data_IF_405643796055
#
_entry.id   IF_405643796055
#
_cell.length_a   1.000
_cell.length_b   1.000
_cell.length_c   1.000
_cell.angle_alpha   90.00
_cell.angle_beta   90.00
_cell.angle_gamma   90.00
#
_symmetry.space_group_name_H-M   'P 1'
#
loop_
_entity.id
_entity.type
_entity.pdbx_description
1 polymer ?
#
# COMPACT_ATOMS: atom_id res chain seq x y z
N UNK A 1 6.33 -17.67 4.72
CA UNK A 1 7.49 -16.43 4.63
C UNK A 1 6.97 -15.83 4.05
N UNK A 2 7.04 -14.75 4.05
CA UNK A 2 7.22 -13.24 3.75
C UNK A 2 6.86 -12.00 4.49
N UNK A 3 7.85 -12.14 5.74
CA UNK A 3 7.54 -10.82 6.29
C UNK A 3 8.04 -10.13 5.37
N UNK A 4 9.15 -9.62 4.12
CA UNK A 4 9.79 -8.82 3.35
C UNK A 4 8.16 -8.61 2.64
N UNK A 5 7.07 -9.14 1.77
CA UNK A 5 6.34 -8.79 1.07
C UNK A 5 5.64 -7.62 2.26
N UNK A 6 4.96 -8.04 3.74
CA UNK A 6 4.45 -7.16 4.73
C UNK A 6 5.45 -5.74 4.61
N UNK A 7 6.50 -6.38 5.15
CA UNK A 7 7.45 -4.93 4.70
C UNK A 7 7.65 -3.98 3.99
N UNK A 8 7.70 -4.57 2.88
CA UNK A 8 7.69 -3.99 1.76
C UNK A 8 6.74 -2.88 1.42
N UNK A 9 5.52 -3.71 1.65
CA UNK A 9 4.14 -3.14 1.19
C UNK A 9 3.75 -1.72 2.21
N UNK A 10 4.39 -1.47 3.38
CA UNK A 10 4.61 -1.05 4.58
C UNK A 10 5.42 -0.09 4.14
N UNK A 11 6.63 -0.09 3.89
CA UNK A 11 7.82 0.92 3.42
C UNK A 11 7.54 1.43 2.34
N UNK A 12 6.69 0.60 1.27
CA UNK A 12 6.19 1.22 -0.32
C UNK A 12 5.42 2.26 0.11
N UNK A 13 4.22 2.65 1.04
CA UNK A 13 3.06 3.05 1.64
C UNK A 13 3.28 4.06 2.10
N UNK A 14 4.64 4.13 3.34
CA UNK A 14 5.35 5.71 4.07
C UNK A 14 5.46 6.39 2.91
N UNK A 15 6.49 5.41 1.85
CA UNK A 15 7.74 6.31 0.81
C UNK A 15 6.28 7.28 0.12
N UNK A 16 5.70 6.37 -0.70
CA UNK A 16 4.17 6.90 -1.83
C UNK A 16 3.48 8.07 -1.05
N UNK A 17 3.62 7.80 0.26
CA UNK A 17 2.59 8.81 1.19
C UNK A 17 2.65 9.96 1.14
N UNK A 18 4.25 10.14 1.40
CA UNK A 18 5.41 11.07 1.84
C UNK A 18 5.72 11.78 0.29
N UNK A 19 5.94 10.84 -0.75
CA UNK A 19 5.97 11.28 -2.28
C UNK A 19 4.91 11.81 -2.57
N UNK A 20 3.64 11.76 -2.64
CA UNK A 20 1.92 12.46 -2.84
C UNK A 20 1.85 13.65 -2.26
N UNK A 21 2.09 13.36 -0.63
CA UNK A 21 1.95 15.24 -0.02
C UNK A 21 3.12 15.91 -0.82
N UNK A 22 4.59 15.48 -0.69
CA UNK A 22 5.41 16.43 -1.23
C UNK A 22 5.44 17.02 -3.03
N UNK A 23 4.71 15.94 -3.83
CA UNK A 23 4.08 16.25 -5.27
C UNK A 23 3.32 17.62 -4.91
N UNK A 24 2.27 17.04 -4.41
CA UNK A 24 1.08 18.22 -4.50
C UNK A 24 1.61 19.12 -3.77
N UNK A 25 2.21 19.84 -2.24
CA UNK A 25 2.64 20.44 -1.97
C UNK A 25 3.50 21.49 -3.55
N UNK A 26 4.33 20.89 -3.77
CA UNK A 26 5.17 21.40 -4.44
C UNK A 26 4.35 21.77 -6.12
N UNK A 27 3.79 21.34 -6.42
CA UNK A 27 2.55 21.50 -7.30
C UNK A 27 1.06 22.35 -7.15
N UNK A 28 0.89 22.16 -5.99
CA UNK A 28 -0.22 23.21 -5.72
C UNK A 28 0.54 24.69 -5.25
N UNK A 29 1.50 24.50 -5.34
CA UNK A 29 2.11 26.04 -4.48
C UNK A 29 3.03 26.72 -6.17
N UNK A 30 3.29 25.88 -7.16
CA UNK A 30 3.43 26.31 -8.03
C UNK A 30 2.56 26.14 -9.58
N UNK A 31 2.08 25.42 -9.80
CA UNK A 31 0.43 25.43 -10.38
C UNK A 31 -0.58 26.84 -11.16
N UNK A 32 -0.17 27.07 -10.52
CA UNK A 32 -1.06 28.86 -10.59
C UNK A 32 -0.53 29.90 -10.61
N UNK A 33 0.57 29.91 -10.80
CA UNK A 33 1.92 30.78 -11.12
C UNK A 33 2.92 31.17 -12.08
N UNK A 34 2.87 32.02 -13.46
CA UNK A 34 3.48 31.71 -14.22
C UNK A 34 4.79 32.57 -14.59
N UNK A 35 4.92 33.12 -13.11
CA UNK A 35 6.14 33.90 -12.74
C UNK A 35 7.37 32.69 -11.63
N UNK A 36 6.90 31.35 -11.65
CA UNK A 36 7.38 30.63 -10.76
C UNK A 36 7.52 31.04 -9.18
N UNK A 37 6.40 32.05 -8.61
CA UNK A 37 6.20 32.51 -7.42
C UNK A 37 5.93 31.36 -6.23
N UNK A 38 5.91 31.27 -5.24
CA UNK A 38 4.91 30.09 -4.64
C UNK A 38 3.29 30.79 -4.33
N UNK A 39 2.37 30.73 -4.31
CA UNK A 39 1.06 31.27 -3.92
C UNK A 39 0.83 30.52 -2.42
N UNK A 40 0.54 31.05 -1.51
CA UNK A 40 -0.29 30.37 -0.27
C UNK A 40 -1.54 29.83 -0.61
N UNK A 41 -1.96 30.60 -1.90
CA UNK A 41 -3.66 29.96 -2.01
C UNK A 41 -3.64 28.70 -2.47
N UNK A 42 -2.64 28.45 -4.03
CA UNK A 42 -2.21 27.23 -4.55
C UNK A 42 -1.56 26.26 -3.41
N UNK A 43 -0.48 26.34 -2.47
CA UNK A 43 0.07 25.56 -1.45
C UNK A 43 -0.96 24.83 -0.69
N UNK A 44 -1.99 25.90 -0.29
CA UNK A 44 -3.14 25.34 0.40
C UNK A 44 -4.26 24.41 -0.34
N UNK A 45 -4.72 24.78 -1.26
CA UNK A 45 -5.45 24.37 -2.35
C UNK A 45 -4.46 23.00 -2.61
N UNK A 46 -3.45 22.66 -2.76
CA UNK A 46 -2.64 21.48 -2.80
C UNK A 46 -2.44 20.47 -1.72
N UNK A 47 -2.30 21.41 -0.07
CA UNK A 47 -2.80 20.32 0.55
C UNK A 47 -3.20 20.10 1.11
N UNK A 48 -4.41 20.21 0.62
CA UNK A 48 -6.02 19.74 1.16
C UNK A 48 -6.33 18.80 -0.17
N UNK A 49 -6.04 18.90 -1.37
CA UNK A 49 -6.16 17.99 -2.38
C UNK A 49 -5.15 16.51 -2.01
N UNK A 50 -3.82 16.94 -1.66
CA UNK A 50 -2.52 15.83 -1.73
C UNK A 50 -3.05 15.17 -0.41
N UNK A 51 -4.03 15.54 0.88
CA UNK A 51 -4.25 14.97 2.23
C UNK A 51 -5.43 13.79 1.43
N UNK A 52 -6.71 14.19 0.93
CA UNK A 52 -7.50 13.22 0.39
C UNK A 52 -7.14 12.54 -0.25
N UNK A 53 -5.58 12.70 -1.21
CA UNK A 53 -5.24 11.65 -2.41
C UNK A 53 -4.22 10.70 -1.34
N UNK A 54 -3.81 11.06 -0.45
CA UNK A 54 -2.98 9.96 0.36
C UNK A 54 -3.56 9.13 1.12
N UNK A 55 -5.20 10.34 1.47
CA UNK A 55 -5.66 9.15 2.21
C UNK A 55 -6.59 8.50 1.89
N UNK A 56 -6.39 7.79 0.81
CA UNK A 56 -6.76 7.24 -0.58
C UNK A 56 -6.15 6.04 -0.60
N UNK A 57 -5.11 6.44 -0.68
CA UNK A 57 -3.92 5.47 -1.22
C UNK A 57 -2.90 4.83 -0.12
N UNK A 58 -3.14 5.40 1.36
CA UNK A 58 -3.02 5.16 2.78
C UNK A 58 -3.89 3.64 2.84
N UNK A 59 -5.24 4.07 2.51
CA UNK A 59 -6.19 3.32 2.72
C UNK A 59 -6.10 1.91 2.01
N UNK A 60 -6.31 1.84 0.31
CA UNK A 60 -5.95 0.99 -0.49
C UNK A 60 -4.93 -0.01 -0.05
N UNK A 61 -3.25 0.44 0.13
CA UNK A 61 -2.41 -0.55 0.85
C UNK A 61 -3.16 -1.34 1.87
N UNK A 62 -3.28 -0.59 3.28
CA UNK A 62 -3.91 -1.57 4.24
C UNK A 62 -4.68 -2.19 3.81
N UNK A 63 -5.65 -2.57 2.73
CA UNK A 63 -6.37 -3.07 2.44
C UNK A 63 -5.82 -4.05 2.00
N UNK A 64 -4.71 -3.81 0.78
CA UNK A 64 -3.90 -4.85 -0.01
C UNK A 64 -3.45 -5.88 1.26
N UNK A 65 -3.00 -5.08 2.43
CA UNK A 65 -2.18 -5.92 3.36
C UNK A 65 -3.15 -6.98 4.12
N UNK A 66 -4.17 -6.46 4.74
CA UNK A 66 -5.27 -7.40 5.28
C UNK A 66 -5.46 -8.89 3.90
N UNK A 67 -6.05 -8.71 2.53
CA UNK A 67 -5.82 -9.56 1.78
C UNK A 67 -4.65 -10.47 2.04
N UNK A 68 -3.51 -10.16 1.91
CA UNK A 68 -2.61 -11.03 2.23
C UNK A 68 -2.61 -12.10 3.12
N UNK A 69 -2.92 -11.26 4.22
CA UNK A 69 -3.33 -12.14 6.13
C UNK A 69 -3.95 -13.21 5.43
N UNK A 70 -5.31 -13.02 4.73
CA UNK A 70 -6.26 -14.21 4.26
C UNK A 70 -5.75 -14.97 3.40
N UNK A 71 -4.82 -14.65 1.84
CA UNK A 71 -4.35 -15.67 1.13
C UNK A 71 -2.91 -16.56 1.91
N UNK A 72 -2.91 -15.81 3.10
CA UNK A 72 -1.74 -16.76 3.92
C UNK A 72 -2.03 -18.12 4.12
N UNK A 73 -3.06 -17.76 4.60
CA UNK A 73 -4.17 -18.67 5.29
C UNK A 73 -5.22 -19.77 4.96
N UNK A 74 -5.69 -19.48 3.25
CA UNK A 74 -6.01 -20.03 2.40
C UNK A 74 -4.65 -21.21 2.21
N UNK A 75 -3.68 -20.47 1.76
CA UNK A 75 -2.55 -21.62 1.72
C UNK A 75 -2.05 -22.39 2.14
N UNK A 76 -1.66 -21.89 3.30
CA UNK A 76 -1.04 -22.72 5.10
C UNK A 76 -2.53 -24.10 5.23
N UNK A 77 -3.51 -23.52 4.86
CA UNK A 77 -4.59 -24.86 4.83
C UNK A 77 -4.61 -25.60 3.49
N UNK A 78 -4.25 -25.21 2.38
CA UNK A 78 -4.39 -26.14 0.89
C UNK A 78 -2.63 -26.96 1.73
N UNK A 79 -1.84 -26.63 1.52
CA UNK A 79 -0.37 -27.09 1.89
C UNK A 79 -0.49 -28.58 3.08
N UNK A 80 -1.61 -28.43 4.31
CA UNK A 80 -1.49 -29.30 5.04
C UNK A 80 -2.65 -30.08 4.32
N UNK A 81 -3.85 -30.23 4.07
CA UNK A 81 -4.62 -31.23 3.01
C UNK A 81 -3.83 -32.22 2.32
N UNK A 82 -2.42 -31.11 1.72
CA UNK A 82 -1.99 -32.01 0.43
C UNK A 82 -1.02 -33.08 1.25
N UNK A 83 -0.12 -32.25 3.01
CA UNK A 83 0.29 -33.18 3.47
C UNK A 83 -0.58 -34.40 4.29
N UNK A 84 -1.96 -34.02 4.28
CA UNK A 84 -2.64 -35.70 5.01
C UNK A 84 -2.58 -36.77 3.58
N UNK A 85 -3.21 -35.78 2.73
CA UNK A 85 -3.23 -36.78 1.51
C UNK A 85 -2.09 -37.92 0.84
N UNK A 86 -0.72 -37.12 0.79
CA UNK A 86 0.04 -37.87 1.15
C UNK A 86 0.22 -38.98 2.53
N UNK A 87 0.09 -38.68 3.67
CA UNK A 87 0.09 -39.33 4.63
C UNK A 87 -0.95 -40.51 4.49
N UNK A 88 -2.50 -40.20 3.92
CA UNK A 88 -3.09 -41.07 3.88
C UNK A 88 -2.72 -42.69 2.46
N UNK A 89 -2.39 -41.23 1.80
CA UNK A 89 -1.48 -42.25 0.42
C UNK A 89 -0.58 -43.36 0.54
N UNK A 90 0.18 -43.41 1.63
CA UNK A 90 1.43 -44.04 2.57
C UNK A 90 0.72 -44.90 3.71
N UNK A 91 -0.21 -44.33 4.22
CA UNK A 91 -0.86 -45.77 5.16
C UNK A 91 -1.84 -46.66 4.24
N UNK A 92 -2.00 -46.70 3.24
CA UNK A 92 -2.62 -47.40 2.39
C UNK A 92 -1.89 -48.24 1.56
N UNK A 93 -0.60 -48.38 1.60
CA UNK A 93 0.47 -49.21 0.71
C UNK A 93 0.93 -50.10 1.87
#
# INVERSE_FOLDING_TARGET
MNRFLASTLSTLNALYALAIMLFCVVYGGTAGQPTGSLSVSGAVLGVLVGLVASSMFCGFVAFLSLIEGHLRFLTEAAEYQNKLDKMRAERGQ
#
